data_IF_852636876654
#
_entry.id   IF_852636876654
#
_cell.length_a   1.000
_cell.length_b   1.000
_cell.length_c   1.000
_cell.angle_alpha   90.00
_cell.angle_beta   90.00
_cell.angle_gamma   90.00
#
_symmetry.space_group_name_H-M   'P 1'
#
loop_
_entity.id
_entity.type
_entity.pdbx_description
1 polymer ?
#
# COMPACT_ATOMS: atom_id res chain seq x y z
N UNK A 1 1.47 -7.04 -40.65
CA UNK A 1 2.19 -7.69 -39.46
C UNK A 1 2.59 -7.03 -38.44
N UNK A 2 3.11 -5.86 -38.55
CA UNK A 2 3.39 -5.04 -37.21
C UNK A 2 2.74 -4.66 -36.13
N UNK A 3 1.15 -4.07 -36.54
CA UNK A 3 -0.18 -3.58 -35.73
C UNK A 3 -0.43 -5.02 -34.86
N UNK A 4 0.04 -6.28 -34.98
CA UNK A 4 -0.37 -7.30 -34.39
C UNK A 4 0.59 -7.42 -32.68
N UNK A 5 1.84 -6.95 -33.59
CA UNK A 5 2.91 -7.47 -32.38
C UNK A 5 3.22 -5.80 -31.34
N UNK A 6 2.81 -4.77 -31.71
CA UNK A 6 2.20 -3.83 -31.20
C UNK A 6 0.97 -3.74 -30.23
N UNK A 7 0.05 -4.47 -30.56
CA UNK A 7 -1.17 -5.15 -29.59
C UNK A 7 -0.92 -6.24 -28.34
N UNK A 8 -0.05 -7.01 -29.08
CA UNK A 8 0.59 -8.32 -27.80
C UNK A 8 1.51 -7.30 -26.89
N UNK A 9 2.54 -6.57 -27.69
CA UNK A 9 3.57 -5.94 -27.04
C UNK A 9 2.75 -4.98 -25.49
N UNK A 10 1.95 -4.20 -26.10
CA UNK A 10 0.79 -3.23 -24.67
C UNK A 10 0.18 -4.30 -23.68
N UNK A 11 -0.72 -5.44 -24.16
CA UNK A 11 -0.69 -6.08 -23.75
C UNK A 11 -0.20 -6.76 -22.52
N UNK A 12 1.14 -7.08 -22.89
CA UNK A 12 2.07 -7.29 -21.55
C UNK A 12 2.44 -6.46 -20.71
N UNK A 13 2.90 -5.38 -21.21
CA UNK A 13 3.43 -4.09 -20.25
C UNK A 13 2.33 -3.97 -19.45
N UNK A 14 1.17 -3.80 -19.70
CA UNK A 14 0.40 -3.41 -18.76
C UNK A 14 -0.24 -4.34 -17.54
N UNK A 15 0.28 -5.52 -18.02
CA UNK A 15 -0.45 -6.85 -16.98
C UNK A 15 0.86 -6.60 -16.16
N UNK A 16 2.18 -6.44 -16.50
CA UNK A 16 2.96 -6.26 -15.81
C UNK A 16 3.45 -4.90 -15.01
N UNK A 17 2.39 -3.56 -15.55
CA UNK A 17 2.38 -2.65 -14.91
C UNK A 17 1.16 -2.90 -13.22
N UNK A 18 0.07 -3.35 -13.96
CA UNK A 18 -0.75 -3.65 -12.68
C UNK A 18 -0.20 -4.52 -11.92
N UNK A 19 0.51 -5.66 -12.29
CA UNK A 19 1.03 -6.34 -10.89
C UNK A 19 2.13 -5.43 -9.96
N UNK A 20 3.09 -5.05 -10.81
CA UNK A 20 3.99 -4.39 -10.10
C UNK A 20 3.39 -2.96 -9.94
N UNK A 21 3.27 -1.92 -10.07
CA UNK A 21 2.78 -1.08 -9.52
C UNK A 21 2.12 -0.68 -7.90
N UNK A 22 1.13 -1.55 -7.98
CA UNK A 22 0.18 -1.51 -6.39
C UNK A 22 1.53 -1.89 -5.35
N UNK A 23 2.54 -2.60 -5.21
CA UNK A 23 3.18 -3.36 -4.74
C UNK A 23 4.75 -1.97 -4.54
N UNK A 24 5.35 -1.60 -5.50
CA UNK A 24 5.80 -0.19 -5.49
C UNK A 24 5.39 0.56 -4.96
N UNK A 25 4.32 1.60 -5.12
CA UNK A 25 3.49 2.37 -4.35
C UNK A 25 3.30 1.90 -2.82
N UNK A 26 3.16 0.51 -2.18
CA UNK A 26 3.06 0.54 -1.20
C UNK A 26 4.15 0.43 -0.75
N UNK A 27 5.32 -0.53 -0.83
CA UNK A 27 6.80 0.10 -0.72
C UNK A 27 7.38 1.36 -0.29
N UNK A 28 7.26 2.06 -1.31
CA UNK A 28 7.23 3.63 -1.33
C UNK A 28 6.35 4.43 -0.07
N UNK A 29 5.73 4.20 0.12
CA UNK A 29 4.28 4.69 1.04
C UNK A 29 4.02 4.18 2.42
N UNK A 30 4.73 3.11 2.55
CA UNK A 30 5.62 2.09 4.05
C UNK A 30 6.85 3.45 4.42
N UNK A 31 7.76 3.46 3.30
CA UNK A 31 9.01 3.99 3.62
C UNK A 31 9.03 5.51 3.88
N UNK A 32 7.52 6.45 3.83
CA UNK A 32 6.79 7.59 3.87
C UNK A 32 6.19 7.42 4.99
N UNK A 33 6.06 6.95 5.35
CA UNK A 33 5.38 6.49 6.97
C UNK A 33 6.53 6.95 8.09
N UNK A 34 7.18 5.32 7.36
CA UNK A 34 8.74 4.98 8.28
C UNK A 34 9.24 6.53 9.03
N UNK A 35 9.46 7.66 7.94
CA UNK A 35 10.09 8.77 8.16
C UNK A 35 9.61 9.83 9.41
N UNK A 36 7.83 9.33 9.50
CA UNK A 36 7.43 9.92 10.55
C UNK A 36 7.66 9.99 12.35
N UNK A 37 8.17 8.13 12.03
CA UNK A 37 8.51 7.75 13.13
C UNK A 37 9.78 8.33 13.60
N UNK A 38 10.76 8.76 13.17
CA UNK A 38 11.63 9.65 13.86
C UNK A 38 11.31 10.62 14.39
N UNK A 39 10.33 11.06 14.57
CA UNK A 39 10.28 12.51 15.26
C UNK A 39 10.53 12.25 16.91
N UNK A 40 10.06 11.47 17.70
CA UNK A 40 10.76 10.51 18.77
C UNK A 40 11.72 10.66 19.24
N UNK A 41 13.06 11.04 18.31
CA UNK A 41 14.08 11.45 18.74
C UNK A 41 14.25 13.03 18.97
N UNK A 42 14.57 13.31 20.41
CA UNK A 42 14.69 14.18 20.71
C UNK A 42 15.86 14.49 21.96
N UNK A 43 16.11 15.49 22.12
CA UNK A 43 17.21 15.94 23.39
C UNK A 43 16.98 15.56 24.48
N UNK A 44 15.41 15.67 25.08
CA UNK A 44 14.91 15.61 26.16
C UNK A 44 14.52 14.01 26.34
N UNK A 45 14.94 13.03 25.61
CA UNK A 45 14.39 11.65 25.45
C UNK A 45 15.94 10.93 25.66
N UNK A 46 15.99 10.15 26.52
CA UNK A 46 17.62 9.38 26.72
C UNK A 46 17.24 8.22 25.51
N UNK A 47 18.46 7.99 24.54
CA UNK A 47 18.49 7.19 23.74
C UNK A 47 18.03 5.84 23.56
N UNK A 48 17.76 5.05 24.99
CA UNK A 48 17.56 3.98 25.09
C UNK A 48 15.55 3.59 25.01
N UNK A 49 15.12 4.65 25.55
CA UNK A 49 13.78 5.00 25.88
C UNK A 49 13.28 5.62 23.95
N UNK A 50 14.20 6.28 23.21
CA UNK A 50 13.65 6.80 21.84
C UNK A 50 13.22 5.31 21.21
N UNK A 51 14.51 4.74 21.00
CA UNK A 51 14.68 3.32 20.05
C UNK A 51 13.08 2.79 20.57
N UNK A 52 13.00 2.76 21.35
CA UNK A 52 11.52 1.88 22.10
C UNK A 52 10.46 2.90 21.67
N UNK A 53 10.28 4.05 21.44
CA UNK A 53 9.26 5.10 21.19
C UNK A 53 9.19 4.51 19.93
N UNK A 54 10.16 4.74 18.88
CA UNK A 54 10.37 4.55 17.96
C UNK A 54 10.17 3.06 16.99
N UNK A 55 10.36 2.33 17.98
CA UNK A 55 9.76 0.62 17.51
C UNK A 55 8.60 1.01 17.60
N UNK A 56 7.59 1.42 18.22
CA UNK A 56 6.76 1.55 18.51
C UNK A 56 5.82 2.70 17.52
N UNK A 57 6.40 3.35 16.75
CA UNK A 57 6.04 4.54 16.08
C UNK A 57 5.97 3.79 14.70
N UNK A 58 6.72 2.67 14.47
CA UNK A 58 6.49 1.77 13.32
C UNK A 58 5.83 0.52 13.35
N UNK A 59 4.93 0.33 14.51
CA UNK A 59 3.93 -0.86 14.04
C UNK A 59 2.79 -0.32 12.83
N UNK A 60 2.74 0.99 12.45
CA UNK A 60 1.93 1.08 11.12
C UNK A 60 2.60 0.57 9.79
N UNK A 61 3.81 0.93 9.87
CA UNK A 61 4.54 0.28 8.69
C UNK A 61 4.64 -1.31 8.67
N UNK A 62 5.31 -2.10 9.85
CA UNK A 62 4.96 -3.96 9.80
C UNK A 62 3.58 -3.85 9.52
N UNK A 63 2.41 -3.36 9.59
CA UNK A 63 1.13 -3.35 9.30
C UNK A 63 1.26 -3.45 8.03
N UNK A 64 1.59 -2.36 7.42
CA UNK A 64 1.80 -2.38 5.71
C UNK A 64 2.41 -3.53 5.10
N UNK A 65 3.69 -3.67 5.21
CA UNK A 65 4.78 -4.59 5.14
C UNK A 65 3.70 -5.90 5.29
N UNK A 66 3.27 -6.25 6.48
CA UNK A 66 2.37 -7.74 7.01
C UNK A 66 1.22 -7.94 5.77
N UNK A 67 0.60 -6.86 5.17
CA UNK A 67 0.14 -6.49 3.88
C UNK A 67 0.48 -6.90 2.94
N UNK A 68 1.46 -6.10 2.48
CA UNK A 68 2.31 -6.10 1.10
C UNK A 68 2.49 -7.56 0.70
N UNK A 69 3.24 -8.08 2.07
CA UNK A 69 3.81 -9.78 1.76
C UNK A 69 2.57 -10.50 1.51
N UNK A 70 1.51 -10.22 2.33
CA UNK A 70 0.26 -11.24 1.73
C UNK A 70 -0.77 -11.13 0.56
N UNK A 71 -0.71 -9.96 0.02
CA UNK A 71 -1.19 -9.43 -0.95
C UNK A 71 -0.27 -9.38 -2.17
N UNK A 72 0.86 -10.06 -1.96
CA UNK A 72 2.01 -10.78 -3.22
C UNK A 72 1.05 -11.77 -3.38
N UNK A 73 0.49 -13.04 -2.81
CA UNK A 73 0.14 -13.87 -2.65
C UNK A 73 -1.75 -13.61 -3.80
N UNK A 74 -2.24 -12.72 -2.41
CA UNK A 74 -3.33 -12.69 -2.49
C UNK A 74 -3.92 -11.54 -2.75
N UNK A 75 -3.84 -10.78 -4.07
CA UNK A 75 -4.32 -8.96 -4.47
C UNK A 75 -5.37 -8.72 -3.00
N UNK A 76 -6.56 -9.36 -2.99
CA UNK A 76 -7.79 -8.83 -2.76
C UNK A 76 -7.36 -8.48 -0.78
N UNK A 77 -6.37 -9.40 0.11
CA UNK A 77 -5.62 -8.73 1.15
C UNK A 77 -5.62 -7.30 1.23
N UNK A 78 -4.25 -6.86 -0.18
CA UNK A 78 -3.93 -5.74 -0.46
C UNK A 78 -5.13 -4.45 -0.12
N UNK A 79 -6.15 -5.13 -0.84
CA UNK A 79 -7.78 -4.09 -0.94
C UNK A 79 -8.41 -4.06 0.57
N UNK A 80 -8.40 -5.39 1.16
CA UNK A 80 -9.14 -4.69 2.29
C UNK A 80 -7.93 -4.66 3.11
N UNK A 81 -7.05 -4.85 3.57
CA UNK A 81 -5.91 -4.72 4.32
C UNK A 81 -5.81 -2.92 4.35
N UNK A 82 -6.07 -2.71 3.11
CA UNK A 82 -5.87 -0.67 3.02
C UNK A 82 -6.41 0.10 3.00
N UNK A 83 -8.22 -0.84 3.24
CA UNK A 83 -9.70 0.24 3.83
C UNK A 83 -9.57 -0.13 4.90
N UNK A 84 -9.07 -1.42 5.97
CA UNK A 84 -8.67 -1.82 7.33
C UNK A 84 -7.91 -0.43 7.93
N UNK A 85 -6.91 -0.28 7.41
CA UNK A 85 -6.01 0.25 7.54
C UNK A 85 -6.16 1.88 8.09
N UNK A 86 -6.96 2.19 6.86
CA UNK A 86 -7.49 3.98 6.44
C UNK A 86 -8.48 4.18 7.70
N UNK A 87 -9.73 3.37 7.80
CA UNK A 87 -10.65 3.23 8.70
C UNK A 87 -10.06 3.13 10.20
N UNK A 88 -9.17 2.44 10.43
CA UNK A 88 -8.70 1.94 11.77
C UNK A 88 -7.99 3.84 12.31
N UNK A 89 -7.55 3.82 11.00
CA UNK A 89 -6.49 5.37 11.61
C UNK A 89 -7.83 6.89 11.74
N UNK A 90 -8.79 6.50 11.14
CA UNK A 90 -9.80 8.01 11.29
C UNK A 90 -10.32 7.64 12.71
N UNK A 91 -10.63 6.07 12.86
CA UNK A 91 -11.19 5.72 13.88
C UNK A 91 -10.20 6.14 15.31
N UNK A 92 -9.36 5.35 15.53
CA UNK A 92 -7.72 6.14 16.46
C UNK A 92 -7.70 7.01 16.59
N UNK A 93 -7.86 8.30 15.39
CA UNK A 93 -7.85 9.91 15.57
C UNK A 93 -8.84 10.57 15.81
N UNK A 94 -10.22 9.67 15.98
CA UNK A 94 -11.54 10.47 16.29
C UNK A 94 -11.80 11.04 15.07
N UNK A 95 -10.97 11.38 13.95
CA UNK A 95 -11.31 12.53 13.08
C UNK A 95 -11.12 13.97 13.96
N UNK A 96 -9.88 14.33 14.66
CA UNK A 96 -9.61 15.41 15.43
C UNK A 96 -8.77 16.08 14.52
N UNK A 97 -7.44 15.27 13.99
CA UNK A 97 -6.17 15.72 13.01
C UNK A 97 -6.58 16.92 11.82
N UNK A 98 -5.51 17.20 11.26
CA UNK A 98 -6.12 18.70 10.38
C UNK A 98 -5.90 17.48 9.08
N UNK A 99 -7.12 18.34 8.31
CA UNK A 99 -7.47 17.43 7.10
C UNK A 99 -6.46 16.99 6.08
N UNK A 100 -5.41 17.55 5.93
CA UNK A 100 -4.25 17.28 5.54
C UNK A 100 -3.50 16.08 5.65
N UNK A 101 -3.77 15.61 7.05
CA UNK A 101 -3.07 14.55 7.54
C UNK A 101 -3.83 12.93 7.09
N UNK A 102 -5.29 13.32 7.74
CA UNK A 102 -5.64 12.37 6.58
C UNK A 102 -5.64 12.00 5.33
N UNK A 103 -5.27 13.34 4.58
CA UNK A 103 -5.41 12.97 3.11
C UNK A 103 -4.31 12.82 2.36
N UNK A 104 -2.94 12.82 3.52
CA UNK A 104 -1.52 12.61 3.36
C UNK A 104 -1.60 11.23 3.77
N UNK A 105 -2.24 10.57 4.21
CA UNK A 105 -2.13 9.19 4.70
C UNK A 105 -3.33 8.14 4.37
N UNK A 106 -4.52 8.58 4.25
CA UNK A 106 -5.54 7.88 3.85
C UNK A 106 -5.64 8.16 2.31
N UNK A 107 -4.94 8.98 1.81
CA UNK A 107 -5.06 9.11 0.02
C UNK A 107 -4.53 7.92 -0.39
N UNK A 108 -2.77 8.11 -0.22
CA UNK A 108 -1.71 7.32 -1.55
C UNK A 108 -2.58 5.67 -0.73
N UNK A 109 -3.20 5.23 0.59
CA UNK A 109 -3.75 4.31 1.26
C UNK A 109 -4.61 3.91 0.01
N UNK A 110 -5.51 4.17 -0.17
CA UNK A 110 -6.99 4.14 -0.75
C UNK A 110 -6.36 3.71 -2.38
N UNK A 111 -5.82 4.61 -2.66
CA UNK A 111 -4.56 4.58 -4.67
C UNK A 111 -4.19 3.47 -4.27
N UNK A 112 -3.56 2.35 -3.62
CA UNK A 112 -2.67 1.35 -3.37
C UNK A 112 -3.80 0.37 -3.37
N UNK A 113 -5.00 0.67 -2.53
CA UNK A 113 -6.20 -0.11 -2.41
C UNK A 113 -7.30 -1.00 -3.76
N UNK A 114 -7.15 0.68 -4.58
CA UNK A 114 -7.82 0.45 -6.19
C UNK A 114 -6.98 -0.29 -6.79
N UNK A 115 -5.48 -0.45 -7.42
CA UNK A 115 -4.41 -0.70 -7.63
C UNK A 115 -4.68 -1.87 -7.28
N UNK A 116 -4.69 -2.50 -6.01
CA UNK A 116 -4.40 -3.91 -5.40
C UNK A 116 -6.20 -4.79 -6.51
N UNK A 117 -7.10 -4.03 -6.48
CA UNK A 117 -8.60 -4.46 -7.10
C UNK A 117 -8.70 -4.17 -8.38
N UNK A 118 -7.95 -3.40 -9.08
CA UNK A 118 -7.29 -3.67 -10.48
C UNK A 118 -6.72 -5.10 -11.23
N UNK A 119 -5.75 -5.18 -10.10
CA UNK A 119 -4.67 -6.19 -10.50
C UNK A 119 -5.15 -7.26 -10.05
N UNK A 120 -6.87 -7.61 -9.20
CA UNK A 120 -7.35 -8.74 -8.98
C UNK A 120 -8.17 -8.44 -10.28
N UNK A 121 -8.96 -7.92 -10.48
CA UNK A 121 -10.02 -8.30 -11.91
C UNK A 121 -9.39 -8.30 -12.96
N UNK A 122 -8.14 -7.67 -13.03
CA UNK A 122 -7.59 -8.10 -14.29
C UNK A 122 -6.95 -9.64 -14.33
N UNK A 123 -6.90 -9.72 -12.82
CA UNK A 123 -6.38 -11.76 -13.30
C UNK A 123 -7.32 -12.51 -13.13
N UNK A 124 -8.92 -11.80 -12.49
CA UNK A 124 -9.52 -12.98 -12.55
C UNK A 124 -10.27 -13.21 -13.94
N UNK A 125 -10.25 -12.01 -14.37
CA UNK A 125 -10.89 -11.91 -15.98
C UNK A 125 -9.97 -12.95 -17.06
N UNK A 126 -8.51 -12.82 -16.82
CA UNK A 126 -7.24 -13.57 -17.51
C UNK A 126 -7.60 -15.23 -17.22
N UNK A 127 -8.16 -15.68 -16.22
CA UNK A 127 -8.27 -17.00 -15.71
C UNK A 127 -9.96 -17.80 -16.60
N UNK A 128 -10.80 -16.68 -16.71
CA UNK A 128 -11.98 -16.74 -17.14
C UNK A 128 -12.25 -17.20 -19.12
N UNK A 129 -11.27 -16.59 -19.22
CA UNK A 129 -11.10 -16.33 -20.87
C UNK A 129 -9.93 -18.07 -21.42
N UNK A 130 -9.55 -18.50 -19.91
CA UNK A 130 -8.77 -19.60 -20.66
C UNK A 130 -9.67 -20.91 -20.69
N UNK A 131 -10.97 -20.73 -19.99
CA UNK A 131 -11.73 -21.67 -19.70
C UNK A 131 -13.19 -21.90 -20.32
N UNK A 132 -12.71 -20.88 -21.29
CA UNK A 132 -14.25 -20.46 -22.02
C UNK A 132 -13.63 -21.20 -23.23
#
# INVERSE_FOLDING_TARGET
MTGLTEVLAMKQVRKKLLFWAPRILCILFALFVSVFAFDVFSPDVPFGRAITGFLVHLIPVYLLIGILILAWRWEWIGVVGTIILSALYIFMTKASEHWLAYLSLIGPMLLIGLLFLFARIAKVNSRLRKDS
#
